data_IF_864948773480
#
_entry.id   IF_864948773480
#
_cell.length_a   1.000
_cell.length_b   1.000
_cell.length_c   1.000
_cell.angle_alpha   90.00
_cell.angle_beta   90.00
_cell.angle_gamma   90.00
#
_symmetry.space_group_name_H-M   'P 1'
#
loop_
_entity.id
_entity.type
_entity.pdbx_description
1 polymer ?
#
# COMPACT_ATOMS: atom_id res chain seq x y z
N UNK A 1 1.21 13.09 4.91
CA UNK A 1 0.45 13.58 5.82
C UNK A 1 -0.26 12.92 6.83
N UNK A 2 -1.29 12.88 5.71
CA UNK A 2 -2.41 11.80 6.03
C UNK A 2 -2.59 10.43 6.32
N UNK A 3 -2.07 9.84 5.75
CA UNK A 3 -1.67 8.34 5.32
C UNK A 3 -0.86 8.24 6.96
N UNK A 4 0.37 8.98 7.08
CA UNK A 4 0.89 8.18 8.76
C UNK A 4 -0.06 8.64 9.83
N UNK A 5 -0.96 9.71 10.06
CA UNK A 5 -1.92 9.89 11.03
C UNK A 5 -2.78 8.79 10.93
N UNK A 6 -3.21 8.52 9.88
CA UNK A 6 -4.01 6.83 10.19
C UNK A 6 -3.34 6.14 10.46
N UNK A 7 -1.88 5.33 10.19
CA UNK A 7 -1.07 4.69 10.90
C UNK A 7 -1.04 4.68 12.13
N UNK A 8 -0.83 6.40 12.69
CA UNK A 8 -0.56 6.42 14.17
C UNK A 8 -1.83 5.81 14.98
N UNK A 9 -3.39 6.33 14.37
CA UNK A 9 -4.44 6.11 14.83
C UNK A 9 -4.53 4.43 15.03
N UNK A 10 -4.45 3.70 13.53
CA UNK A 10 -4.53 2.38 13.76
C UNK A 10 -3.34 1.42 14.83
N UNK A 11 -1.96 2.01 15.29
CA UNK A 11 -1.29 1.86 16.10
C UNK A 11 -1.23 2.03 17.71
N UNK A 12 -2.03 3.10 17.91
CA UNK A 12 -2.20 3.58 19.45
C UNK A 12 -2.26 3.00 20.32
N UNK A 13 -3.00 2.10 20.59
CA UNK A 13 -3.52 0.67 21.48
C UNK A 13 -2.03 0.09 21.22
N UNK A 14 -1.25 -0.29 20.75
CA UNK A 14 -0.27 -0.80 20.85
C UNK A 14 1.03 -0.52 20.99
N UNK A 15 1.35 -0.47 22.82
CA UNK A 15 2.81 0.00 23.08
C UNK A 15 3.56 -0.38 22.45
N UNK A 16 4.12 -1.13 21.49
CA UNK A 16 5.33 -1.77 21.37
C UNK A 16 5.78 -1.59 19.63
N UNK A 17 4.70 -0.91 19.32
CA UNK A 17 4.63 -0.03 17.62
C UNK A 17 4.62 1.25 17.77
N UNK A 18 5.27 1.52 16.66
CA UNK A 18 5.82 3.23 16.05
C UNK A 18 5.75 3.19 14.72
N UNK A 19 5.61 4.06 14.38
CA UNK A 19 5.54 5.07 12.98
C UNK A 19 6.93 5.51 12.78
N UNK A 20 7.78 5.32 11.86
CA UNK A 20 8.92 6.02 11.34
C UNK A 20 8.92 6.95 9.63
N UNK A 21 9.34 7.84 9.64
CA UNK A 21 9.75 8.75 8.55
C UNK A 21 10.10 7.76 7.30
N UNK A 22 11.46 6.73 7.68
CA UNK A 22 12.10 6.60 7.19
C UNK A 22 12.67 5.08 7.65
N UNK A 23 12.38 3.96 6.57
CA UNK A 23 12.81 2.38 7.03
C UNK A 23 14.00 2.53 8.08
N UNK A 24 14.49 1.65 9.09
CA UNK A 24 15.34 1.44 9.66
C UNK A 24 16.14 2.57 10.07
N UNK A 25 15.63 4.21 10.34
CA UNK A 25 16.32 5.05 10.83
C UNK A 25 16.42 5.36 12.39
N UNK A 26 15.24 4.32 13.32
CA UNK A 26 15.57 3.96 14.56
C UNK A 26 16.72 3.43 15.07
N UNK A 27 17.09 2.39 14.00
CA UNK A 27 17.98 0.88 14.02
C UNK A 27 19.29 1.89 14.37
N UNK A 28 19.59 2.76 13.57
CA UNK A 28 21.09 3.89 14.10
C UNK A 28 21.09 4.45 15.31
N UNK A 29 20.11 5.00 15.53
CA UNK A 29 20.15 5.73 17.21
C UNK A 29 20.09 4.50 17.71
N UNK A 30 19.50 3.33 17.95
CA UNK A 30 19.22 2.36 19.14
C UNK A 30 21.08 2.02 19.05
N UNK A 31 21.43 1.68 17.63
CA UNK A 31 23.12 1.21 18.34
C UNK A 31 23.82 2.27 18.39
N UNK A 32 23.52 3.54 18.49
CA UNK A 32 24.48 4.50 19.40
C UNK A 32 23.90 4.71 20.84
N UNK A 33 22.87 4.85 20.85
CA UNK A 33 22.58 4.25 22.58
C UNK A 33 22.60 3.50 23.31
N UNK A 34 22.31 2.47 22.78
CA UNK A 34 22.91 0.98 23.48
C UNK A 34 24.21 0.06 23.24
N UNK A 35 25.31 1.08 23.15
CA UNK A 35 26.25 -0.14 22.37
C UNK A 35 26.68 -1.24 22.96
N UNK A 36 25.96 -1.85 23.79
CA UNK A 36 26.65 -2.80 24.55
C UNK A 36 25.75 -3.93 24.13
N UNK A 37 24.21 -3.54 23.53
CA UNK A 37 23.45 -4.09 22.98
C UNK A 37 23.87 -4.64 21.28
N UNK A 38 23.08 -6.13 20.64
CA UNK A 38 23.30 -6.88 19.21
C UNK A 38 21.89 -6.09 19.14
N UNK A 39 21.83 -5.33 17.90
CA UNK A 39 20.50 -4.85 17.29
C UNK A 39 20.33 -5.51 16.17
N UNK A 40 19.77 -6.77 16.07
CA UNK A 40 18.98 -6.99 14.84
C UNK A 40 18.15 -6.25 14.20
N UNK A 41 17.45 -5.84 12.83
CA UNK A 41 16.93 -5.43 12.30
C UNK A 41 16.10 -6.47 11.23
N UNK A 42 15.32 -6.81 11.42
CA UNK A 42 14.60 -7.42 10.20
C UNK A 42 13.10 -6.25 9.15
N UNK A 43 13.45 -6.48 8.25
CA UNK A 43 12.47 -5.96 6.95
C UNK A 43 11.07 -7.07 7.08
N UNK A 44 9.75 -6.32 7.12
CA UNK A 44 8.50 -6.90 6.78
C UNK A 44 8.26 -7.05 5.38
N UNK A 45 7.77 -7.78 5.10
CA UNK A 45 7.01 -7.45 3.54
C UNK A 45 6.13 -8.71 2.98
N UNK A 46 5.18 -8.38 2.49
CA UNK A 46 3.91 -9.20 1.41
C UNK A 46 4.65 -10.15 0.77
N UNK A 47 4.52 -11.62 0.99
CA UNK A 47 4.62 -12.40 -0.12
C UNK A 47 4.25 -11.67 -1.53
N UNK A 48 3.13 -11.29 -1.85
CA UNK A 48 2.93 -10.55 -3.41
C UNK A 48 4.50 -9.80 -3.97
N UNK A 49 4.85 -8.83 -3.10
CA UNK A 49 5.78 -7.76 -3.30
C UNK A 49 7.36 -8.75 -3.40
N UNK A 50 7.40 -9.67 -2.50
CA UNK A 50 8.82 -10.40 -2.59
C UNK A 50 8.52 -11.21 -3.58
N UNK A 51 7.58 -12.10 -4.14
CA UNK A 51 7.70 -12.54 -5.56
C UNK A 51 8.10 -11.90 -6.85
N UNK A 52 6.96 -10.75 -6.83
CA UNK A 52 7.43 -9.68 -8.32
C UNK A 52 9.00 -9.08 -8.17
N UNK A 53 9.27 -8.98 -6.92
CA UNK A 53 10.54 -8.33 -6.80
C UNK A 53 11.82 -9.26 -6.91
N UNK A 54 11.62 -10.15 -6.54
CA UNK A 54 12.49 -11.19 -6.14
C UNK A 54 13.54 -11.02 -4.57
N UNK A 55 12.71 -10.65 -3.86
CA UNK A 55 13.21 -10.37 -2.32
C UNK A 55 14.00 -11.18 -1.72
N UNK A 56 13.94 -12.36 -2.06
CA UNK A 56 14.66 -13.46 -0.97
C UNK A 56 16.21 -12.93 -1.92
N UNK A 57 16.67 -12.61 -3.08
CA UNK A 57 18.02 -12.50 -3.49
C UNK A 57 18.14 -11.34 -2.72
N UNK A 58 18.10 -10.80 -1.99
CA UNK A 58 18.45 -9.77 -0.74
C UNK A 58 18.56 -9.70 0.69
N UNK A 59 18.15 -11.06 0.76
CA UNK A 59 18.75 -11.66 2.03
C UNK A 59 20.18 -12.22 2.07
N UNK A 60 20.24 -11.97 3.78
CA UNK A 60 21.85 -12.19 3.77
C UNK A 60 22.34 -11.69 5.38
N UNK A 61 23.38 -11.80 5.87
CA UNK A 61 24.00 -11.37 7.18
C UNK A 61 23.41 -9.93 7.48
N UNK A 62 23.36 -9.08 6.51
CA UNK A 62 23.59 -7.84 6.93
C UNK A 62 22.05 -6.73 6.23
N UNK A 63 20.88 -8.26 6.09
CA UNK A 63 19.72 -7.82 5.25
C UNK A 63 18.62 -9.06 5.91
N UNK A 64 17.83 -8.85 6.95
CA UNK A 64 17.16 -10.11 7.20
C UNK A 64 15.39 -9.83 6.75
N UNK A 65 14.95 -10.51 6.70
CA UNK A 65 13.42 -10.18 6.24
C UNK A 65 13.03 -11.78 6.64
N UNK A 66 10.97 -10.94 7.25
CA UNK A 66 10.01 -11.44 7.23
C UNK A 66 8.78 -10.99 6.20
N UNK A 67 8.95 -12.46 5.63
CA UNK A 67 8.24 -12.21 4.35
C UNK A 67 6.55 -12.90 5.18
N UNK A 68 5.29 -11.78 4.99
CA UNK A 68 4.15 -12.86 5.16
C UNK A 68 3.46 -13.28 4.60
N UNK A 69 2.82 -14.68 4.35
CA UNK A 69 2.32 -15.31 3.27
C UNK A 69 1.33 -14.86 2.61
N UNK A 70 1.05 -14.67 1.62
CA UNK A 70 -0.76 -14.53 0.81
C UNK A 70 -1.03 -15.86 0.33
N UNK A 71 -2.33 -16.06 0.15
CA UNK A 71 -3.07 -16.75 -0.45
C UNK A 71 -2.59 -16.75 -1.75
N UNK A 72 -1.94 -18.10 -2.45
CA UNK A 72 -1.62 -17.82 -4.17
C UNK A 72 -0.43 -17.64 -4.44
N UNK A 73 0.20 -16.46 -3.40
CA UNK A 73 1.61 -16.53 -4.00
C UNK A 73 3.22 -17.04 -2.62
N UNK A 74 2.21 -17.90 -1.29
CA UNK A 74 3.29 -18.56 -0.10
C UNK A 74 3.97 -19.10 -0.99
N UNK A 75 3.47 -20.42 -2.03
CA UNK A 75 4.43 -21.43 -2.21
C UNK A 75 4.85 -21.15 -3.10
N UNK A 76 4.64 -19.69 -4.65
CA UNK A 76 5.46 -19.29 -5.74
C UNK A 76 6.46 -19.10 -4.95
N UNK A 77 6.74 -17.99 -3.71
CA UNK A 77 7.72 -17.66 -3.14
C UNK A 77 8.53 -18.50 -2.12
N UNK A 78 8.27 -19.49 -1.66
CA UNK A 78 9.06 -20.38 -1.37
C UNK A 78 9.43 -21.33 -2.66
N UNK A 79 9.18 -21.97 -3.28
CA UNK A 79 9.54 -22.95 -4.51
C UNK A 79 10.43 -21.76 -5.52
N UNK A 80 10.60 -20.81 -5.70
CA UNK A 80 11.44 -19.97 -6.57
C UNK A 80 13.01 -19.49 -5.59
N UNK A 81 12.33 -19.38 -4.14
CA UNK A 81 13.81 -18.73 -3.35
C UNK A 81 14.73 -20.18 -3.16
N UNK A 82 14.03 -21.25 -3.14
CA UNK A 82 14.64 -22.74 -3.32
C UNK A 82 15.41 -22.89 -4.34
N UNK A 83 14.49 -22.64 -5.17
CA UNK A 83 15.10 -22.26 -6.88
C UNK A 83 16.49 -22.16 -7.35
N UNK A 84 16.28 -20.30 -6.78
CA UNK A 84 17.60 -19.72 -6.86
C UNK A 84 18.21 -19.65 -5.53
N UNK A 85 18.40 -20.63 -4.97
CA UNK A 85 19.22 -20.85 -3.67
C UNK A 85 19.34 -19.96 -2.69
N UNK A 86 18.33 -19.55 -1.88
CA UNK A 86 18.05 -19.02 -0.78
C UNK A 86 17.85 -20.28 0.34
N UNK A 87 18.44 -19.98 1.54
CA UNK A 87 18.68 -21.00 2.74
C UNK A 87 17.60 -20.58 3.22
N UNK A 88 16.12 -21.20 3.40
CA UNK A 88 15.48 -20.90 4.48
C UNK A 88 15.56 -20.88 5.44
N UNK A 89 16.26 -21.58 5.94
CA UNK A 89 16.92 -22.30 7.82
C UNK A 89 18.26 -21.30 8.55
N UNK A 90 19.22 -20.10 7.34
CA UNK A 90 19.99 -19.57 7.85
C UNK A 90 19.28 -18.39 8.48
N UNK A 91 17.91 -18.08 8.72
CA UNK A 91 17.42 -17.54 9.22
C UNK A 91 17.52 -15.79 8.68
N UNK A 92 17.96 -15.52 7.50
CA UNK A 92 18.19 -14.34 6.66
C UNK A 92 16.97 -14.36 5.79
N UNK A 93 15.96 -15.13 5.40
CA UNK A 93 14.63 -15.00 4.60
C UNK A 93 13.87 -16.08 5.08
N UNK A 94 13.01 -15.37 6.22
CA UNK A 94 11.84 -16.09 6.75
C UNK A 94 10.81 -15.87 6.42
N UNK A 95 9.82 -16.89 6.17
CA UNK A 95 8.62 -16.87 5.68
C UNK A 95 7.47 -17.22 7.27
N UNK A 96 6.79 -16.19 7.17
CA UNK A 96 5.92 -15.85 8.03
C UNK A 96 4.59 -16.79 7.86
N UNK A 97 3.76 -16.68 8.51
CA UNK A 97 2.54 -17.52 8.33
C UNK A 97 1.45 -16.60 6.95
N UNK A 98 0.79 -17.12 6.47
CA UNK A 98 -0.74 -16.71 5.93
C UNK A 98 -1.72 -15.86 6.79
N UNK A 99 -1.24 -14.75 5.96
CA UNK A 99 -2.44 -13.55 6.31
C UNK A 99 -3.54 -13.87 5.64
N UNK A 100 -4.82 -13.43 5.96
CA UNK A 100 -6.24 -13.28 5.59
C UNK A 100 -6.19 -12.42 4.35
N UNK A 101 -6.46 -12.33 3.06
CA UNK A 101 -6.66 -11.90 1.96
C UNK A 101 -7.53 -10.29 1.70
N UNK A 102 -6.81 -9.49 3.00
CA UNK A 102 -6.75 -8.33 2.91
C UNK A 102 -6.02 -7.36 2.28
N UNK A 103 -6.34 -6.17 1.24
CA UNK A 103 -5.81 -5.03 1.07
C UNK A 103 -6.34 -3.43 0.72
N UNK A 104 -5.36 -2.63 0.68
CA UNK A 104 -5.93 -1.50 1.04
C UNK A 104 -6.84 -1.15 -0.50
N UNK A 105 -6.32 -1.65 -1.69
CA UNK A 105 -7.10 -1.43 -2.85
C UNK A 105 -8.76 -2.36 -2.51
N UNK A 106 -9.33 -3.07 -1.94
CA UNK A 106 -10.47 -3.70 -1.21
C UNK A 106 -11.30 -2.57 -0.77
N UNK A 107 -10.03 -2.55 0.51
CA UNK A 107 -10.90 -1.07 1.55
C UNK A 107 -11.31 0.31 0.77
N UNK A 108 -9.90 0.41 -0.64
CA UNK A 108 -11.04 1.84 -0.85
C UNK A 108 -11.86 1.48 -1.79
N UNK A 109 -12.21 0.09 -1.93
CA UNK A 109 -13.51 0.06 -3.18
C UNK A 109 -14.27 -0.20 -2.16
N UNK A 110 -14.20 -0.94 -1.03
CA UNK A 110 -15.60 -0.95 -0.03
C UNK A 110 -16.20 0.31 0.25
N UNK A 111 -15.23 1.31 0.87
CA UNK A 111 -15.30 2.67 0.86
C UNK A 111 -16.00 3.88 -0.33
N UNK A 112 -15.53 3.48 -1.47
CA UNK A 112 -16.13 3.96 -2.77
C UNK A 112 -17.48 3.48 -3.30
N UNK A 113 -17.79 2.20 -2.44
CA UNK A 113 -19.40 1.64 -2.74
C UNK A 113 -19.94 2.12 -1.39
N UNK A 114 -19.73 3.02 -0.58
CA UNK A 114 -20.16 3.09 0.54
C UNK A 114 -20.42 1.79 1.24
N UNK A 115 -20.08 0.72 0.89
CA UNK A 115 -20.14 -0.75 1.86
C UNK A 115 -19.28 -0.66 3.31
N UNK A 116 -20.05 -0.09 4.36
CA UNK A 116 -19.76 0.22 5.37
C UNK A 116 -19.00 -1.49 6.28
N UNK A 117 -19.81 -2.39 6.34
CA UNK A 117 -19.68 -3.67 6.38
C UNK A 117 -18.69 -4.25 5.81
N UNK A 118 -18.38 -4.40 4.77
CA UNK A 118 -17.30 -4.61 3.89
C UNK A 118 -16.04 -3.82 4.53
N UNK A 119 -16.22 -2.67 4.46
CA UNK A 119 -14.75 -2.01 5.36
C UNK A 119 -14.53 -2.15 6.52
N UNK A 120 -15.24 -2.42 7.29
CA UNK A 120 -14.89 -2.74 8.78
C UNK A 120 -13.92 -4.03 8.94
N UNK A 121 -14.70 -4.80 7.78
CA UNK A 121 -13.87 -6.29 8.17
C UNK A 121 -12.21 -6.19 7.19
N UNK A 122 -11.76 -4.80 7.22
CA UNK A 122 -11.07 -4.48 6.61
C UNK A 122 -9.76 -3.85 7.08
N UNK A 123 -10.35 -2.44 7.65
CA UNK A 123 -9.72 -1.31 8.61
C UNK A 123 -9.91 -0.95 9.70
N UNK A 124 -9.09 -1.05 10.96
CA UNK A 124 -9.27 -0.39 12.12
C UNK A 124 -10.37 0.34 12.47
N UNK A 125 -11.08 0.15 13.73
CA UNK A 125 -12.29 1.36 13.87
C UNK A 125 -12.72 2.76 13.45
N UNK A 126 -11.09 2.82 14.30
CA UNK A 126 -11.57 3.97 14.08
C UNK A 126 -10.48 5.15 12.44
N UNK A 127 -9.60 4.27 12.19
CA UNK A 127 -9.41 4.59 10.69
C UNK A 127 -10.78 4.44 10.23
N UNK A 128 -11.51 3.54 10.40
CA UNK A 128 -12.56 3.50 9.24
C UNK A 128 -13.94 4.93 9.68
N UNK A 129 -14.13 5.21 11.38
CA UNK A 129 -14.53 6.01 11.49
C UNK A 129 -14.30 7.56 10.88
N UNK A 130 -12.93 7.59 10.84
CA UNK A 130 -12.11 8.85 10.07
C UNK A 130 -12.49 8.98 8.48
N UNK A 131 -12.23 7.94 7.69
CA UNK A 131 -12.58 7.74 6.74
C UNK A 131 -13.81 8.70 6.32
N UNK A 132 -14.66 7.69 6.73
CA UNK A 132 -16.76 8.29 6.83
C UNK A 132 -17.03 9.49 6.83
N UNK A 133 -15.67 10.00 7.54
CA UNK A 133 -16.24 11.75 8.26
C UNK A 133 -15.52 12.45 7.41
N UNK A 134 -14.57 12.06 6.94
CA UNK A 134 -13.28 12.77 5.53
C UNK A 134 -14.12 12.59 4.21
N UNK A 135 -14.91 11.58 4.12
CA UNK A 135 -15.46 11.03 2.77
C UNK A 135 -14.69 10.94 1.73
N UNK A 136 -13.08 10.36 2.53
CA UNK A 136 -12.13 9.88 1.58
C UNK A 136 -12.46 8.73 0.93
N UNK A 137 -12.01 8.75 -0.77
CA UNK A 137 -12.21 7.57 -1.80
C UNK A 137 -13.84 7.63 -2.37
N UNK A 138 -14.67 8.49 -1.70
CA UNK A 138 -15.84 8.57 -2.20
C UNK A 138 -15.59 8.90 -3.01
N UNK A 139 -16.58 8.46 -4.68
CA UNK A 139 -16.79 9.25 -5.73
C UNK A 139 -17.29 10.71 -5.59
N UNK A 140 -16.72 11.32 -5.82
CA UNK A 140 -17.28 12.78 -5.68
C UNK A 140 -18.50 13.04 -6.42
N UNK A 141 -19.44 13.12 -6.00
CA UNK A 141 -21.23 13.43 -6.47
C UNK A 141 -21.14 15.23 -7.16
N UNK A 142 -19.98 15.74 -7.46
CA UNK A 142 -19.53 16.90 -8.00
C UNK A 142 -20.45 16.87 -9.43
N UNK A 143 -21.89 17.21 -9.54
CA UNK A 143 -21.82 16.93 -11.38
C UNK A 143 -21.04 17.49 -12.01
N UNK A 144 -20.45 16.78 -12.98
CA UNK A 144 -19.62 17.50 -14.14
C UNK A 144 -20.67 18.57 -14.94
N UNK A 145 -20.28 20.08 -14.60
CA UNK A 145 -20.48 21.05 -15.43
C UNK A 145 -19.59 20.39 -16.26
N UNK A 146 -21.31 20.26 -17.55
CA UNK A 146 -21.52 20.24 -18.82
C UNK A 146 -21.24 21.61 -19.36
N UNK A 147 -19.95 21.49 -19.78
CA UNK A 147 -19.66 23.02 -20.33
C UNK A 147 -20.37 22.89 -21.71
N UNK A 148 -21.72 24.21 -21.71
CA UNK A 148 -23.00 24.66 -22.32
C UNK A 148 -21.65 25.35 -23.73
N UNK A 149 -20.86 24.67 -24.28
CA UNK A 149 -20.65 25.38 -25.58
C UNK A 149 -21.71 24.88 -27.01
N UNK A 150 -21.87 24.80 -26.68
CA UNK A 150 -23.49 24.50 -28.32
C UNK A 150 -24.92 25.61 -27.89
N UNK A 151 -24.45 26.37 -28.65
CA UNK A 151 -25.46 27.14 -29.34
C UNK A 151 -25.14 29.16 -29.74
N UNK A 152 -24.16 28.74 -30.69
CA UNK A 152 -25.33 29.99 -32.03
C UNK A 152 -24.53 29.51 -32.94
N UNK A 153 -25.68 28.85 -34.29
CA UNK A 153 -25.48 28.64 -35.46
C UNK A 153 -26.86 29.77 -35.87
N UNK A 154 -26.03 30.76 -36.72
CA UNK A 154 -26.26 31.12 -38.24
C UNK A 154 -26.15 31.59 -39.17
N UNK A 155 -26.15 31.06 -40.16
CA UNK A 155 -25.18 31.74 -41.62
C UNK A 155 -25.98 33.18 -42.19
N UNK A 156 -25.67 34.12 -43.23
CA UNK A 156 -25.71 33.52 -44.24
C UNK A 156 -24.94 33.76 -45.49
N UNK A 157 -24.89 33.17 -46.48
CA UNK A 157 -24.50 32.94 -47.99
C UNK A 157 -23.88 34.33 -48.91
N UNK A 158 -23.23 33.73 -49.13
CA UNK A 158 -22.21 34.55 -50.49
C UNK A 158 -21.26 34.45 -51.64
N UNK A 159 -21.79 33.59 -52.63
CA UNK A 159 -20.89 33.19 -53.46
C UNK A 159 -21.36 34.18 -54.91
N UNK A 160 -20.49 34.92 -55.82
CA UNK A 160 -19.06 33.89 -56.21
C UNK A 160 -18.45 35.16 -57.03
N UNK A 161 -17.07 35.05 -57.26
CA UNK A 161 -15.99 35.51 -58.64
C UNK A 161 -14.69 34.59 -58.40
N UNK A 162 -14.77 34.29 -59.85
CA UNK A 162 -13.50 34.07 -60.67
C UNK A 162 -13.70 35.15 -61.30
N UNK A 163 -12.66 35.38 -62.25
CA UNK A 163 -11.14 34.99 -62.51
C UNK A 163 -9.95 36.38 -62.22
N UNK A 164 -9.09 35.34 -62.48
CA UNK A 164 -8.27 34.80 -63.81
C UNK A 164 -6.80 33.89 -63.07
#
# INVERSE_FOLDING_TARGET
DERLGLVQMAIDEHTWLASEAREGETVELLVKSHPHLSIVHFTLNGADDVLRYRKWCWSGPMFRMITMGRCGDTEAVVARACRDGADLDAGHFIMGPQMPDISSSAARSALAREDIAAAALLLHPEVLLWCREHKVWQASTEPLRRDERLKHTNRPSGTPQQPC
#
